data_IF_554735158240
#
_entry.id   IF_554735158240
#
_cell.length_a   1.000
_cell.length_b   1.000
_cell.length_c   1.000
_cell.angle_alpha   90.00
_cell.angle_beta   90.00
_cell.angle_gamma   90.00
#
_symmetry.space_group_name_H-M   'P 1'
#
loop_
_entity.id
_entity.type
_entity.pdbx_description
1 polymer ?
#
# COMPACT_ATOMS: atom_id res chain seq x y z
N UNK A 1 -12.48 -4.31 -47.06
CA UNK A 1 -11.77 -3.74 -48.90
C UNK A 1 -10.28 -4.35 -48.41
N UNK A 2 -10.33 -5.15 -49.89
CA UNK A 2 -8.65 -5.37 -50.14
C UNK A 2 -8.04 -4.20 -50.09
N UNK A 3 -6.53 -4.40 -49.70
CA UNK A 3 -5.97 -3.00 -49.36
C UNK A 3 -5.55 -2.57 -51.19
N UNK A 4 -5.34 -1.32 -51.46
CA UNK A 4 -5.07 -0.84 -52.53
C UNK A 4 -3.99 -1.32 -52.92
N UNK A 5 -3.34 -1.73 -54.01
CA UNK A 5 -2.09 -2.03 -54.61
C UNK A 5 -0.91 -1.05 -54.84
N UNK A 6 -1.51 0.07 -54.70
CA UNK A 6 -1.35 1.62 -55.41
C UNK A 6 -0.02 2.12 -54.23
N UNK A 7 -0.95 2.07 -52.89
CA UNK A 7 -0.31 2.29 -51.90
C UNK A 7 0.53 1.47 -51.10
N UNK A 8 0.58 -0.26 -51.70
CA UNK A 8 1.74 -1.02 -51.26
C UNK A 8 3.36 -0.39 -51.91
N UNK A 9 3.16 0.11 -52.97
CA UNK A 9 4.54 -0.04 -53.88
C UNK A 9 5.23 1.50 -53.01
N UNK A 10 4.73 2.54 -52.34
CA UNK A 10 5.40 3.52 -51.45
C UNK A 10 5.96 2.65 -50.19
N UNK A 11 5.79 1.24 -50.35
CA UNK A 11 6.31 1.11 -49.05
C UNK A 11 7.69 -0.08 -49.07
N UNK A 12 7.58 -0.09 -50.01
CA UNK A 12 8.95 -0.53 -51.23
C UNK A 12 10.37 0.29 -50.81
N UNK A 13 10.16 1.51 -50.01
CA UNK A 13 11.07 2.65 -49.45
C UNK A 13 11.39 3.07 -48.14
N UNK A 14 10.21 2.55 -47.32
CA UNK A 14 10.21 3.42 -45.98
C UNK A 14 10.90 2.65 -44.99
N UNK A 15 12.07 3.14 -45.03
CA UNK A 15 13.08 2.43 -43.77
C UNK A 15 12.42 2.32 -42.50
N UNK A 16 11.44 2.90 -41.89
CA UNK A 16 10.84 3.09 -41.06
C UNK A 16 9.18 3.35 -39.88
N UNK A 17 8.89 1.90 -40.22
CA UNK A 17 8.06 1.36 -39.89
C UNK A 17 8.03 0.85 -38.34
N UNK A 18 6.70 1.59 -37.71
CA UNK A 18 7.03 1.49 -36.37
C UNK A 18 5.33 0.30 -35.69
N UNK A 19 5.33 -0.14 -34.85
CA UNK A 19 4.22 -0.48 -34.22
C UNK A 19 4.25 0.76 -32.93
N UNK A 20 2.37 1.19 -33.02
CA UNK A 20 1.57 2.34 -31.91
C UNK A 20 1.22 1.50 -31.05
N UNK A 21 1.45 1.13 -29.89
CA UNK A 21 0.47 0.82 -28.92
C UNK A 21 -0.51 1.30 -28.67
N UNK A 22 -1.94 1.17 -28.69
CA UNK A 22 -3.02 1.82 -28.07
C UNK A 22 -2.78 2.56 -26.56
N UNK A 23 -3.33 3.72 -26.42
CA UNK A 23 -3.31 4.80 -25.30
C UNK A 23 -4.64 5.04 -24.64
N UNK A 24 -4.94 3.80 -23.83
CA UNK A 24 -6.17 3.90 -23.66
C UNK A 24 -5.70 3.26 -21.78
N UNK A 25 -6.45 3.94 -20.70
CA UNK A 25 -6.61 3.82 -19.39
C UNK A 25 -6.27 2.04 -19.16
N UNK A 26 -6.81 1.50 -19.33
CA UNK A 26 -6.50 -0.26 -18.95
C UNK A 26 -6.48 -1.44 -20.04
N UNK A 27 -6.46 -1.47 -20.95
CA UNK A 27 -6.11 -3.04 -22.24
C UNK A 27 -5.52 -4.00 -21.23
N UNK A 28 -5.80 -4.77 -21.50
CA UNK A 28 -5.35 -6.13 -20.84
C UNK A 28 -3.31 -6.39 -21.24
N UNK A 29 -2.35 -6.77 -20.66
CA UNK A 29 -1.20 -6.76 -20.95
C UNK A 29 -0.82 -7.10 -22.46
N UNK A 30 -1.28 -7.96 -22.52
CA UNK A 30 -1.61 -7.92 -24.59
C UNK A 30 -1.23 -6.76 -24.88
N UNK A 31 -1.58 -5.98 -25.01
CA UNK A 31 -2.03 -4.39 -25.84
C UNK A 31 -0.13 -3.86 -25.17
N UNK A 32 0.48 -4.41 -24.65
CA UNK A 32 2.04 -4.18 -24.47
C UNK A 32 3.00 -4.47 -25.29
N UNK A 33 2.64 -5.51 -26.59
CA UNK A 33 3.00 -6.26 -27.46
C UNK A 33 2.19 -6.16 -28.65
N UNK A 34 0.89 -5.52 -28.74
CA UNK A 34 0.00 -5.23 -29.86
C UNK A 34 0.17 -4.03 -30.05
N UNK A 35 0.22 -3.65 -31.49
CA UNK A 35 -0.54 -2.32 -31.85
C UNK A 35 -0.67 -2.19 -33.42
N UNK A 36 -1.24 -0.88 -33.94
CA UNK A 36 -1.48 -0.68 -35.45
C UNK A 36 0.30 -0.22 -36.24
N UNK A 37 0.33 -0.51 -37.32
CA UNK A 37 1.22 0.15 -37.86
C UNK A 37 0.89 1.78 -38.51
N UNK A 38 2.74 2.17 -38.59
CA UNK A 38 2.59 3.39 -38.47
C UNK A 38 4.04 3.88 -39.41
N UNK A 39 3.57 4.63 -40.81
CA UNK A 39 4.72 5.06 -41.41
C UNK A 39 5.79 6.20 -40.60
N UNK A 40 4.82 7.21 -40.00
CA UNK A 40 5.13 8.07 -38.86
C UNK A 40 4.84 8.30 -38.06
N UNK A 41 4.87 8.88 -36.68
CA UNK A 41 3.97 9.20 -35.79
C UNK A 41 2.77 9.64 -35.69
N UNK A 42 1.90 10.45 -37.22
CA UNK A 42 0.94 10.96 -37.26
C UNK A 42 0.42 10.24 -38.78
N UNK A 43 1.33 9.37 -39.42
CA UNK A 43 0.34 8.76 -40.43
C UNK A 43 0.36 7.41 -39.88
N UNK A 44 -0.64 6.56 -39.84
CA UNK A 44 -1.81 5.06 -39.82
C UNK A 44 -1.49 4.47 -41.01
N UNK A 45 -1.04 3.38 -41.34
CA UNK A 45 -0.48 2.85 -42.27
C UNK A 45 -2.03 1.55 -42.53
N UNK A 46 -2.27 1.27 -41.18
CA UNK A 46 -3.52 0.13 -41.16
C UNK A 46 -3.91 0.28 -39.98
N UNK A 47 -5.87 0.41 -40.01
CA UNK A 47 -6.14 0.73 -38.58
C UNK A 47 -7.11 -0.88 -38.24
N UNK A 48 -7.05 -1.32 -39.80
CA UNK A 48 -8.10 -2.35 -39.47
C UNK A 48 -7.81 -3.76 -38.87
N UNK A 49 -5.98 -3.56 -38.88
CA UNK A 49 -5.31 -4.91 -38.71
C UNK A 49 -4.68 -4.03 -37.09
N UNK A 50 -3.88 -5.33 -36.08
CA UNK A 50 -3.05 -5.07 -35.32
C UNK A 50 -1.87 -6.08 -35.23
N UNK A 51 -0.70 -5.91 -34.89
CA UNK A 51 0.61 -6.54 -35.17
C UNK A 51 1.21 -6.57 -33.87
N UNK A 52 1.55 -8.32 -34.04
CA UNK A 52 3.07 -8.20 -33.03
C UNK A 52 3.62 -7.50 -32.80
N UNK A 53 4.24 -6.88 -32.22
CA UNK A 53 5.72 -5.95 -32.02
C UNK A 53 6.75 -7.03 -32.13
N UNK A 54 6.71 -8.03 -30.90
CA UNK A 54 7.56 -9.33 -30.54
C UNK A 54 8.15 -9.64 -32.21
N UNK A 55 7.34 -10.16 -33.29
CA UNK A 55 7.42 -10.98 -34.18
C UNK A 55 8.15 -9.81 -35.07
N UNK A 56 7.88 -8.57 -35.18
CA UNK A 56 8.16 -7.81 -35.85
C UNK A 56 9.57 -6.72 -35.56
N UNK A 57 10.17 -6.84 -34.16
CA UNK A 57 11.31 -6.60 -33.87
C UNK A 57 12.39 -7.55 -33.91
N UNK A 58 11.72 -9.30 -34.07
CA UNK A 58 12.94 -10.22 -34.53
C UNK A 58 12.96 -10.24 -35.54
N UNK A 59 11.64 -9.63 -37.04
CA UNK A 59 12.14 -10.06 -38.32
C UNK A 59 13.08 -9.10 -38.74
N UNK A 60 13.19 -7.73 -37.67
CA UNK A 60 14.10 -6.24 -38.14
C UNK A 60 15.14 -7.30 -37.87
N UNK A 61 15.37 -8.02 -36.86
CA UNK A 61 17.15 -8.20 -36.56
C UNK A 61 17.57 -9.23 -37.12
N UNK A 62 16.68 -10.43 -38.11
CA UNK A 62 17.23 -11.50 -38.58
C UNK A 62 17.25 -10.90 -40.05
N UNK A 63 16.65 -10.21 -40.54
CA UNK A 63 16.53 -9.74 -42.19
C UNK A 63 16.37 -8.13 -41.61
N UNK A 64 17.45 -7.28 -41.78
CA UNK A 64 17.21 -5.66 -41.22
C UNK A 64 16.92 -5.40 -42.80
N UNK A 65 17.10 -5.80 -44.18
CA UNK A 65 17.03 -4.74 -45.39
C UNK A 65 15.61 -5.43 -46.21
N UNK A 66 15.02 -5.96 -45.19
CA UNK A 66 13.87 -6.10 -46.06
C UNK A 66 12.80 -5.63 -46.21
N UNK A 67 11.88 -5.20 -47.55
CA UNK A 67 10.41 -4.81 -47.27
C UNK A 67 9.60 -5.69 -46.37
N UNK A 68 8.83 -4.57 -45.61
CA UNK A 68 7.63 -4.99 -44.74
C UNK A 68 6.15 -6.21 -45.60
N UNK A 69 6.51 -5.88 -46.61
CA UNK A 69 5.88 -6.73 -47.58
C UNK A 69 6.11 -7.97 -47.76
N UNK A 70 7.28 -8.23 -48.02
CA UNK A 70 8.20 -9.70 -48.15
C UNK A 70 7.63 -10.15 -46.68
N UNK A 71 8.13 -9.56 -45.72
CA UNK A 71 8.36 -10.06 -44.27
C UNK A 71 6.34 -10.24 -43.38
N UNK A 72 5.57 -9.91 -44.43
CA UNK A 72 3.94 -9.64 -43.96
C UNK A 72 4.02 -11.04 -43.17
N UNK A 73 3.65 -11.80 -43.78
CA UNK A 73 3.15 -13.28 -42.96
C UNK A 73 4.13 -13.37 -42.23
N UNK A 74 5.36 -13.39 -41.96
CA UNK A 74 5.76 -13.91 -40.89
C UNK A 74 5.02 -12.93 -39.30
N UNK A 75 4.70 -12.02 -39.42
CA UNK A 75 4.47 -11.22 -38.51
C UNK A 75 2.59 -11.29 -38.18
N UNK A 76 2.66 -11.91 -36.76
CA UNK A 76 1.28 -12.23 -35.80
C UNK A 76 0.51 -10.87 -36.09
N UNK A 77 -0.52 -11.38 -37.20
CA UNK A 77 -1.64 -10.39 -37.34
C UNK A 77 -2.87 -10.39 -36.96
N UNK A 78 -3.48 -9.36 -36.82
CA UNK A 78 -5.50 -9.90 -36.29
C UNK A 78 -6.29 -8.51 -36.54
N UNK A 79 -7.11 -8.96 -36.54
CA UNK A 79 -8.04 -7.99 -36.89
C UNK A 79 -8.41 -6.71 -35.58
N UNK A 80 -8.49 -5.56 -35.88
CA UNK A 80 -8.42 -4.60 -34.31
C UNK A 80 -9.33 -5.13 -33.66
N UNK A 81 -10.97 -5.91 -34.16
CA UNK A 81 -12.41 -6.25 -33.02
C UNK A 81 -11.70 -7.71 -33.32
N UNK A 82 -10.41 -8.06 -32.94
CA UNK A 82 -9.98 -9.83 -32.86
C UNK A 82 -10.27 -9.71 -31.33
N UNK A 83 -10.76 -10.83 -30.61
CA UNK A 83 -10.77 -10.83 -28.63
C UNK A 83 -9.06 -11.19 -28.53
N UNK A 84 -8.95 -10.65 -27.41
CA UNK A 84 -7.23 -11.04 -26.38
C UNK A 84 -6.71 -12.01 -26.89
N UNK A 85 -7.79 -13.18 -26.53
CA UNK A 85 -7.55 -14.38 -26.39
C UNK A 85 -6.60 -14.69 -27.35
N UNK A 86 -6.89 -14.47 -28.57
CA UNK A 86 -5.76 -15.12 -30.16
C UNK A 86 -4.91 -14.41 -29.83
N UNK A 87 -4.57 -13.35 -29.52
CA UNK A 87 -3.40 -12.45 -29.50
C UNK A 87 -2.42 -13.16 -28.15
N UNK A 88 -3.31 -13.38 -27.42
CA UNK A 88 -2.62 -14.24 -25.92
C UNK A 88 -2.33 -15.73 -26.54
N UNK A 89 -3.39 -16.78 -27.13
CA UNK A 89 -2.58 -17.67 -27.45
C UNK A 89 -1.03 -17.63 -28.75
N UNK A 90 -1.30 -16.58 -29.49
CA UNK A 90 -0.21 -15.94 -30.21
C UNK A 90 0.86 -16.15 -29.46
N UNK A 91 0.96 -15.32 -28.28
CA UNK A 91 2.46 -14.65 -27.31
C UNK A 91 2.91 -16.31 -26.70
N UNK A 92 1.39 -16.99 -26.19
CA UNK A 92 2.21 -18.29 -25.47
C UNK A 92 2.94 -19.27 -26.83
N UNK A 93 2.79 -19.33 -27.39
CA UNK A 93 2.74 -20.08 -28.83
C UNK A 93 4.07 -19.91 -29.26
N UNK A 94 4.30 -18.48 -30.18
CA UNK A 94 5.44 -17.96 -30.93
C UNK A 94 6.67 -17.36 -29.84
N UNK A 95 6.02 -16.75 -28.53
CA UNK A 95 7.16 -15.88 -27.65
C UNK A 95 6.99 -16.58 -26.41
N UNK A 96 6.52 -17.63 -25.89
CA UNK A 96 6.62 -17.86 -24.34
C UNK A 96 6.14 -16.76 -23.78
N UNK A 97 5.65 -15.66 -23.78
CA UNK A 97 5.21 -14.86 -23.00
C UNK A 97 4.10 -14.99 -22.34
N UNK A 98 4.19 -14.89 -21.05
CA UNK A 98 2.97 -15.14 -20.17
C UNK A 98 2.45 -14.05 -19.22
N UNK A 99 1.51 -14.05 -19.06
CA UNK A 99 0.93 -12.60 -17.94
C UNK A 99 1.96 -12.59 -16.62
N UNK A 100 2.53 -13.60 -15.81
CA UNK A 100 3.30 -13.63 -15.12
C UNK A 100 4.79 -12.72 -15.29
N UNK A 101 5.24 -12.87 -16.66
CA UNK A 101 6.59 -12.42 -17.04
C UNK A 101 6.53 -11.29 -17.76
N UNK A 102 5.16 -10.76 -17.86
CA UNK A 102 4.67 -9.32 -18.67
C UNK A 102 4.47 -8.78 -16.92
N UNK A 103 4.15 -9.02 -16.10
CA UNK A 103 4.13 -8.46 -14.65
C UNK A 103 5.52 -8.07 -13.97
N UNK A 104 6.27 -9.17 -14.23
CA UNK A 104 7.80 -8.98 -13.81
C UNK A 104 8.66 -7.48 -14.62
N UNK A 105 8.21 -7.26 -15.81
CA UNK A 105 8.77 -6.04 -15.88
C UNK A 105 8.27 -4.61 -15.74
N UNK A 106 7.12 -4.91 -15.52
CA UNK A 106 6.72 -3.53 -15.05
C UNK A 106 6.75 -3.55 -13.78
N UNK A 107 7.00 -4.28 -12.69
CA UNK A 107 7.20 -4.07 -11.15
C UNK A 107 8.64 -3.83 -11.04
N UNK A 108 9.70 -4.29 -11.58
CA UNK A 108 11.26 -3.74 -11.59
C UNK A 108 10.95 -1.98 -11.26
N UNK A 109 10.30 -1.18 -11.81
CA UNK A 109 10.30 -0.01 -11.50
C UNK A 109 9.66 0.42 -10.26
N UNK A 110 8.66 -0.61 -10.08
CA UNK A 110 7.61 -0.09 -8.81
C UNK A 110 8.71 -0.60 -7.19
N UNK A 111 9.00 -1.52 -7.26
CA UNK A 111 9.78 -2.87 -6.62
C UNK A 111 11.22 -2.03 -6.08
N UNK A 112 12.05 -0.98 -7.30
CA UNK A 112 13.23 -0.33 -6.84
C UNK A 112 13.00 1.21 -6.13
N UNK A 113 11.58 1.07 -6.70
CA UNK A 113 11.10 2.70 -5.21
C UNK A 113 10.74 2.42 -4.21
N UNK A 114 9.90 0.95 -3.74
CA UNK A 114 9.80 0.23 -2.20
C UNK A 114 11.00 -0.03 -1.85
N UNK A 115 12.32 -0.99 -2.71
CA UNK A 115 13.50 -0.96 -2.11
C UNK A 115 14.45 -0.22 -2.08
N UNK A 116 14.13 1.60 -2.07
CA UNK A 116 14.66 2.66 -1.54
C UNK A 116 14.58 2.43 0.03
N UNK A 117 13.54 2.00 0.24
CA UNK A 117 12.76 2.07 1.51
C UNK A 117 13.11 1.00 2.66
N UNK A 118 14.54 0.06 1.91
CA UNK A 118 14.91 -1.25 2.51
C UNK A 118 16.35 -0.64 3.72
N UNK A 119 16.52 0.63 3.60
CA UNK A 119 17.31 1.27 4.79
C UNK A 119 16.26 1.39 6.23
N UNK A 120 14.93 1.08 6.44
CA UNK A 120 13.31 1.10 7.11
C UNK A 120 14.19 0.41 8.73
N UNK A 121 14.83 -0.69 8.30
CA UNK A 121 14.59 -1.06 10.14
C UNK A 121 14.92 -0.44 11.28
N UNK A 122 15.55 0.87 11.08
CA UNK A 122 15.59 1.59 12.33
C UNK A 122 14.74 2.82 12.06
N UNK A 123 14.48 3.15 11.02
CA UNK A 123 13.45 3.90 11.25
C UNK A 123 12.32 4.32 11.33
N UNK A 124 11.80 2.67 11.12
CA UNK A 124 10.11 2.25 11.57
C UNK A 124 10.37 1.75 12.75
N UNK A 125 11.64 1.28 13.69
CA UNK A 125 11.53 1.24 14.86
C UNK A 125 11.44 2.60 15.41
N UNK A 126 12.39 3.61 15.21
CA UNK A 126 12.19 5.09 15.74
C UNK A 126 10.88 5.44 15.78
N UNK A 127 10.09 5.40 14.20
CA UNK A 127 8.67 6.04 14.23
C UNK A 127 7.71 4.89 15.23
N UNK A 128 7.49 4.05 15.39
CA UNK A 128 6.90 3.10 16.28
C UNK A 128 7.22 3.44 17.70
N UNK A 129 8.64 3.76 18.26
CA UNK A 129 9.14 4.14 19.59
C UNK A 129 8.64 5.28 19.82
N UNK A 130 9.03 6.31 18.75
CA UNK A 130 8.19 7.78 19.41
C UNK A 130 6.67 8.01 19.22
N UNK A 131 6.14 7.33 18.24
CA UNK A 131 4.63 6.82 18.26
C UNK A 131 4.34 6.81 19.61
N UNK A 132 4.88 5.84 19.94
CA UNK A 132 4.14 4.93 21.90
C UNK A 132 4.88 6.31 22.58
N UNK A 133 5.75 6.79 22.38
CA UNK A 133 6.01 7.43 23.54
C UNK A 133 5.49 8.89 23.26
N UNK A 134 4.60 9.55 22.34
CA UNK A 134 3.89 10.51 22.39
C UNK A 134 2.36 10.19 23.02
N UNK A 135 2.24 8.85 22.18
CA UNK A 135 0.61 9.02 22.88
C UNK A 135 0.75 8.45 24.50
N UNK A 136 1.83 7.79 24.83
CA UNK A 136 1.97 8.26 26.68
C UNK A 136 1.77 9.48 27.04
N UNK A 137 2.94 10.65 26.09
CA UNK A 137 2.80 11.46 26.39
C UNK A 137 1.66 12.33 26.76
N UNK A 138 0.61 12.39 25.35
CA UNK A 138 -0.80 12.56 25.04
C UNK A 138 -1.79 12.15 26.42
N UNK A 139 -1.39 11.03 26.73
CA UNK A 139 -2.30 10.53 27.71
C UNK A 139 -2.30 10.52 28.94
N UNK A 140 -1.00 10.78 29.80
CA UNK A 140 -0.54 11.08 30.71
C UNK A 140 -0.70 12.70 31.23
N UNK A 141 -0.88 13.86 30.41
CA UNK A 141 -0.49 15.48 30.51
C UNK A 141 -2.34 15.24 29.79
N UNK A 142 -3.19 14.64 29.25
CA UNK A 142 -3.81 15.15 28.71
C UNK A 142 -4.05 15.92 27.64
N UNK A 143 -3.21 15.94 26.16
CA UNK A 143 -3.06 16.39 25.59
C UNK A 143 -3.69 16.08 24.28
N UNK A 144 -4.26 16.99 23.51
CA UNK A 144 -4.95 15.94 22.35
C UNK A 144 -3.98 15.57 21.30
N UNK A 145 -4.08 14.39 20.67
CA UNK A 145 -3.71 14.16 19.68
C UNK A 145 -3.16 14.62 18.71
N UNK A 146 -3.89 15.70 18.08
CA UNK A 146 -3.68 17.02 17.34
C UNK A 146 -2.42 17.54 17.59
N UNK A 147 -1.62 17.79 18.47
CA UNK A 147 -0.14 18.33 18.70
C UNK A 147 0.91 18.13 17.77
N UNK A 148 1.21 16.33 17.34
CA UNK A 148 2.14 16.59 16.30
C UNK A 148 1.62 17.50 15.18
N UNK A 149 0.59 18.33 14.66
CA UNK A 149 0.63 18.62 13.91
C UNK A 149 0.79 20.36 13.82
N UNK A 150 1.15 20.55 14.87
CA UNK A 150 1.97 21.85 15.23
C UNK A 150 2.83 21.96 14.60
N UNK A 151 2.59 23.59 13.90
CA UNK A 151 4.50 23.80 13.14
C UNK A 151 5.64 23.78 14.56
N UNK A 152 5.26 24.51 15.57
CA UNK A 152 6.49 24.76 16.31
C UNK A 152 7.17 23.18 17.00
N UNK A 153 5.78 22.39 17.42
CA UNK A 153 6.14 20.50 17.71
C UNK A 153 7.03 20.33 16.80
N UNK A 154 6.55 20.37 15.05
CA UNK A 154 6.99 19.62 14.26
C UNK A 154 8.79 19.70 14.07
N UNK A 155 8.89 21.51 14.11
CA UNK A 155 9.85 22.14 14.11
C UNK A 155 11.16 21.55 15.20
N UNK A 156 10.56 21.85 16.76
CA UNK A 156 11.13 21.56 17.66
C UNK A 156 11.54 19.79 17.50
N UNK A 157 11.11 19.00 16.67
CA UNK A 157 11.48 17.53 16.17
C UNK A 157 12.60 17.83 15.70
N UNK A 158 12.31 18.29 14.50
CA UNK A 158 13.67 18.04 13.51
C UNK A 158 14.61 19.14 13.64
N UNK A 159 14.61 20.25 13.97
CA UNK A 159 15.54 21.40 14.71
C UNK A 159 16.62 20.47 15.73
N UNK A 160 16.22 19.61 16.79
CA UNK A 160 16.99 18.95 17.47
C UNK A 160 17.04 17.28 16.75
N UNK A 161 17.02 16.97 15.53
CA UNK A 161 17.37 15.63 14.78
C UNK A 161 16.54 14.13 15.74
N UNK A 162 15.42 14.86 16.09
CA UNK A 162 14.86 13.61 16.38
C UNK A 162 14.16 12.98 15.52
N UNK A 163 13.44 13.38 14.57
CA UNK A 163 13.14 13.20 13.11
C UNK A 163 14.06 13.59 12.03
N UNK A 164 14.05 13.12 10.93
CA UNK A 164 14.82 13.97 9.56
C UNK A 164 13.73 14.81 8.66
N UNK A 165 12.60 14.63 8.66
CA UNK A 165 11.70 15.42 8.15
C UNK A 165 10.30 14.86 8.40
N UNK A 166 9.51 15.51 8.69
CA UNK A 166 8.17 16.05 8.85
C UNK A 166 6.81 14.56 8.62
N UNK A 167 7.41 13.77 7.27
CA UNK A 167 6.84 12.46 7.00
C UNK A 167 7.18 11.72 8.27
N UNK A 168 8.65 11.90 8.99
CA UNK A 168 8.53 10.93 10.01
C UNK A 168 7.78 10.69 11.07
N UNK A 169 7.03 12.03 11.67
CA UNK A 169 6.14 12.32 12.27
C UNK A 169 5.25 11.67 12.40
N UNK A 170 4.83 10.61 13.60
CA UNK A 170 3.20 10.21 13.59
C UNK A 170 2.37 10.90 13.07
N UNK A 171 1.06 10.15 12.55
CA UNK A 171 -0.24 11.34 12.44
C UNK A 171 -0.64 11.19 13.53
N UNK A 172 -1.72 12.06 13.97
CA UNK A 172 -3.03 11.75 14.48
C UNK A 172 -3.45 10.42 14.64
N UNK A 173 -3.74 10.23 13.43
CA UNK A 173 -4.66 9.06 13.18
C UNK A 173 -4.11 7.75 13.54
N UNK A 174 -2.80 8.07 13.48
CA UNK A 174 -1.33 6.85 14.02
C UNK A 174 -1.22 6.99 15.27
N UNK A 175 -1.53 7.62 16.20
CA UNK A 175 -1.53 8.07 17.44
C UNK A 175 -2.90 7.48 18.18
N UNK A 176 -3.90 7.36 17.45
CA UNK A 176 -5.00 7.57 17.73
C UNK A 176 -5.61 6.36 18.40
N UNK A 177 -6.63 5.37 18.80
CA UNK A 177 -6.99 4.64 19.97
C UNK A 177 -6.60 2.98 19.07
N UNK A 178 -6.37 2.93 17.85
CA UNK A 178 -5.94 1.53 17.26
C UNK A 178 -4.68 1.30 17.90
N UNK A 179 -3.76 2.12 18.25
CA UNK A 179 -2.53 2.13 19.04
C UNK A 179 -2.55 1.97 20.83
N UNK A 180 -3.63 2.74 20.99
CA UNK A 180 -3.97 2.79 22.65
C UNK A 180 -4.47 1.30 22.92
N UNK A 181 -5.06 0.43 22.24
CA UNK A 181 -5.65 -0.73 22.46
C UNK A 181 -3.79 -1.87 23.30
N UNK A 182 -2.85 -1.10 22.30
CA UNK A 182 -1.62 -2.08 22.41
C UNK A 182 -0.78 -1.23 24.02
N UNK A 183 -0.99 -0.23 23.81
CA UNK A 183 -0.59 0.94 25.43
C UNK A 183 -1.52 -0.18 26.61
N UNK A 184 -2.47 -0.22 26.36
CA UNK A 184 -3.87 -0.64 27.61
C UNK A 184 -3.58 -2.24 27.62
N UNK A 185 -3.16 -3.14 26.63
CA UNK A 185 -2.80 -4.22 26.78
C UNK A 185 -1.62 -4.32 27.96
N UNK A 186 -0.27 -3.61 27.42
CA UNK A 186 0.98 -3.49 27.89
C UNK A 186 0.67 -3.03 30.20
N UNK A 187 -0.30 -1.96 30.25
CA UNK A 187 -0.37 -1.44 31.23
C UNK A 187 -1.35 -2.16 31.95
N UNK A 188 -1.95 -3.00 31.58
CA UNK A 188 -2.95 -4.30 32.24
C UNK A 188 -2.48 -4.20 33.89
N UNK A 189 -2.48 -3.62 34.50
CA UNK A 189 -2.30 -3.52 36.34
C UNK A 189 -3.31 -2.93 36.88
N UNK A 190 -4.52 -1.84 36.13
CA UNK A 190 -5.21 -1.22 36.52
C UNK A 190 -6.84 -1.16 36.13
N UNK A 191 -7.41 -1.91 36.77
CA UNK A 191 -8.74 -2.79 36.45
C UNK A 191 -10.04 -2.08 37.62
N UNK A 192 -10.40 -0.95 37.09
CA UNK A 192 -12.12 -1.00 37.88
C UNK A 192 -12.41 -1.81 38.13
N UNK A 193 -12.75 -2.15 39.60
CA UNK A 193 -13.81 -3.09 39.64
C UNK A 193 -15.18 -3.12 39.47
N UNK A 194 -15.70 -1.91 40.04
CA UNK A 194 -17.10 -1.16 40.20
C UNK A 194 -16.79 0.42 40.38
N UNK A 195 -17.73 0.85 39.78
CA UNK A 195 -18.45 2.28 40.03
C UNK A 195 -19.68 1.87 39.95
N UNK A 196 -20.35 2.49 41.10
CA UNK A 196 -22.07 2.31 41.62
C UNK A 196 -22.18 3.91 42.69
N UNK A 197 -23.24 4.13 42.42
CA UNK A 197 -24.06 5.06 43.42
C UNK A 197 -23.80 4.38 44.58
N UNK A 198 -23.49 5.32 45.85
CA UNK A 198 -24.00 4.26 47.21
C UNK A 198 -24.61 5.37 47.97
N UNK A 199 -25.65 4.78 48.14
CA UNK A 199 -26.88 5.77 49.04
C UNK A 199 -27.05 5.20 50.61
N UNK A 200 -26.29 4.45 50.70
CA UNK A 200 -26.06 3.52 52.07
C UNK A 200 -25.25 5.13 53.11
N UNK A 201 -25.53 5.00 54.32
CA UNK A 201 -24.61 5.68 55.03
C UNK A 201 -23.09 5.23 55.43
N UNK A 202 -22.23 6.14 54.69
CA UNK A 202 -20.94 5.71 54.95
C UNK A 202 -20.21 5.14 55.97
N UNK A 203 -20.75 4.36 56.63
CA UNK A 203 -19.75 3.65 57.83
C UNK A 203 -18.75 2.82 57.21
N UNK A 204 -17.99 2.51 58.35
CA UNK A 204 -16.81 1.65 57.91
C UNK A 204 -17.40 -0.04 57.83
N UNK A 205 -18.24 -0.38 58.25
CA UNK A 205 -18.91 -1.60 57.91
C UNK A 205 -19.55 -1.88 57.11
N UNK A 206 -20.18 -0.75 56.60
CA UNK A 206 -21.05 -0.85 54.71
C UNK A 206 -19.95 -0.83 53.82
N UNK A 207 -18.85 -0.11 54.01
CA UNK A 207 -17.65 0.72 53.02
C UNK A 207 -16.72 -0.91 53.04
N UNK A 208 -16.86 -1.78 54.21
CA UNK A 208 -16.25 -3.07 54.26
C UNK A 208 -16.93 -4.53 53.57
N UNK A 209 -17.97 -4.13 53.93
CA UNK A 209 -19.02 -5.63 53.03
C UNK A 209 -19.51 -5.13 51.52
N UNK A 210 -19.25 -3.79 51.22
CA UNK A 210 -19.35 -3.73 49.53
C UNK A 210 -17.66 -4.16 49.33
N UNK A 211 -17.17 -3.76 50.00
CA UNK A 211 -15.79 -3.89 49.47
C UNK A 211 -15.43 -5.81 49.53
N UNK A 212 -15.86 -6.00 50.67
CA UNK A 212 -15.68 -7.57 50.34
C UNK A 212 -16.56 -7.79 49.42
N UNK A 213 -17.96 -7.93 49.17
CA UNK A 213 -18.64 -8.41 48.26
C UNK A 213 -17.72 -8.12 46.48
N UNK A 214 -17.25 -7.51 46.33
CA UNK A 214 -16.78 -6.99 45.34
C UNK A 214 -15.47 -7.62 44.88
N UNK A 215 -14.65 -7.57 46.19
CA UNK A 215 -13.55 -8.92 46.03
C UNK A 215 -14.12 -10.25 45.76
N UNK A 216 -14.88 -10.81 46.72
CA UNK A 216 -15.62 -12.18 46.61
C UNK A 216 -16.05 -12.28 45.20
N UNK A 217 -16.88 -11.28 44.16
CA UNK A 217 -17.36 -11.65 42.64
C UNK A 217 -16.41 -11.56 42.10
N UNK A 218 -15.04 -11.27 41.92
CA UNK A 218 -13.87 -10.96 41.25
C UNK A 218 -12.89 -12.47 41.74
N UNK A 219 -13.43 -12.89 42.89
CA UNK A 219 -12.56 -13.86 43.32
C UNK A 219 -10.92 -13.65 44.01
N UNK A 220 -11.49 -12.25 43.97
CA UNK A 220 -9.43 -11.55 45.27
C UNK A 220 -9.55 -12.33 46.41
N UNK A 221 -8.52 -12.59 46.69
CA UNK A 221 -7.92 -12.74 48.10
C UNK A 221 -8.08 -11.73 48.90
N UNK A 222 -9.24 -10.95 50.19
CA UNK A 222 -8.89 -9.76 50.61
C UNK A 222 -7.37 -9.96 51.36
N UNK A 223 -6.54 -10.83 52.10
CA UNK A 223 -5.52 -10.79 52.44
C UNK A 223 -4.47 -10.94 51.52
N UNK A 224 -4.64 -10.90 50.38
CA UNK A 224 -3.69 -9.84 49.35
C UNK A 224 -3.95 -8.55 48.99
N UNK A 225 -4.75 -7.60 49.44
CA UNK A 225 -5.14 -6.59 48.98
C UNK A 225 -4.89 -5.38 49.93
N UNK A 226 -4.21 -4.45 49.46
CA UNK A 226 -3.70 -3.04 49.84
C UNK A 226 -4.65 -1.89 49.77
N UNK A 227 -5.54 -1.49 50.79
CA UNK A 227 -6.65 -0.61 50.85
C UNK A 227 -5.86 0.93 50.68
N UNK A 228 -5.88 1.78 49.56
CA UNK A 228 -5.40 3.04 50.15
C UNK A 228 -6.55 3.81 49.65
N UNK A 229 -7.12 4.65 51.17
CA UNK A 229 -8.37 5.77 50.86
C UNK A 229 -7.55 7.08 51.55
N UNK A 230 -8.26 7.88 51.01
CA UNK A 230 -7.86 9.35 51.34
C UNK A 230 -8.50 9.58 52.78
N UNK A 231 -7.56 8.94 54.06
CA UNK A 231 -8.34 9.56 55.53
C UNK A 231 -9.49 9.58 55.82
N UNK A 232 -9.84 8.63 56.61
CA UNK A 232 -11.31 8.64 57.48
C UNK A 232 -10.61 7.79 58.63
N UNK A 233 -10.54 8.12 59.94
CA UNK A 233 -10.38 7.07 60.87
C UNK A 233 -11.25 5.97 60.91
N UNK A 234 -10.83 4.38 60.32
CA UNK A 234 -11.55 3.68 60.80
C UNK A 234 -10.77 2.51 60.76
N UNK A 235 -10.00 1.77 62.08
CA UNK A 235 -9.31 0.71 62.27
C UNK A 235 -9.86 -0.31 61.75
N UNK A 236 -9.50 -1.06 60.69
CA UNK A 236 -9.54 -2.37 60.30
C UNK A 236 -8.80 -3.07 61.22
N UNK A 237 -9.51 -3.52 62.35
CA UNK A 237 -8.26 -4.66 63.38
C UNK A 237 -8.89 -5.89 62.45
N UNK A 238 -7.59 -6.28 62.57
CA UNK A 238 -7.83 -8.05 62.38
C UNK A 238 -8.67 -9.44 62.94
#
# INVERSE_FOLDING_TARGET
MPLDPDKIDDLNKTLFVHIQLPNVPRPSFIWNYFGHLYKNPREALDLDRIYCKVCFEKIKEEYPDASFSSVRRQIGTYSATSSTGNMRNHLLAMHQITEAQAIKKTTKHIVSMFARNRDTTSSSQLKEKLGHQLTLMCCKDLLPFSIVENEGFQDFLISNRIVNTKYDIPSRTTLSPLNLNKIYTLQQHQYSLRTQPFNEAHTGESIKDLVSNVLNEFGINPNNVIVVSEYIHQNFRN
#
